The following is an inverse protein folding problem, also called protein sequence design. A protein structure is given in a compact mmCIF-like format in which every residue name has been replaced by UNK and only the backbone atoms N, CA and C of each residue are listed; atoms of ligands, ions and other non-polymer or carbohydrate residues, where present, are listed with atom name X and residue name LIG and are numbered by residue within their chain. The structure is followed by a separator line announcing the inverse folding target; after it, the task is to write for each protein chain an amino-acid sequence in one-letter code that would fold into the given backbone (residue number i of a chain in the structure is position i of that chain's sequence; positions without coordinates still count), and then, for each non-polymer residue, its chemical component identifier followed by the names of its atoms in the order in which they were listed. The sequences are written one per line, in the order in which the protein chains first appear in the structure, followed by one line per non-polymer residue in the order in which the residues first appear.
data_IF_173109493907
#
_entry.id   IF_173109493907
#
_cell.length_a   1.000
_cell.length_b   1.000
_cell.length_c   1.000
_cell.angle_alpha   90.00
_cell.angle_beta   90.00
_cell.angle_gamma   90.00
#
_symmetry.space_group_name_H-M   'P 1'
#
loop_
_entity.id
_entity.type
_entity.pdbx_description
1 polymer ?
#
# COMPACT_ATOMS: atom_id res chain seq x y z
N UNK A 1 -13.09 -1.81 -17.25
CA UNK A 1 -13.14 -1.39 -16.15
C UNK A 1 -12.62 -0.88 -15.51
N UNK A 2 -13.36 0.12 -14.67
CA UNK A 2 -13.01 0.89 -13.48
C UNK A 2 -13.03 0.15 -12.27
N UNK A 3 -11.69 -0.34 -11.96
CA UNK A 3 -11.25 -1.61 -10.87
C UNK A 3 -11.07 -0.84 -9.61
N UNK A 4 -11.69 0.56 -9.40
CA UNK A 4 -11.63 1.55 -7.40
C UNK A 4 -12.77 2.55 -7.95
N UNK A 5 -14.02 1.96 -8.40
CA UNK A 5 -15.23 2.15 -8.45
C UNK A 5 -15.22 3.22 -9.43
N UNK A 6 -16.24 3.99 -9.73
CA UNK A 6 -16.88 4.83 -10.60
C UNK A 6 -15.69 5.73 -10.87
N UNK A 7 -14.35 6.30 -10.19
CA UNK A 7 -13.30 7.25 -10.34
C UNK A 7 -11.99 6.34 -10.71
N UNK A 8 -11.75 6.30 -11.93
CA UNK A 8 -10.33 6.14 -12.42
C UNK A 8 -9.12 6.64 -12.51
N UNK A 9 -9.19 7.70 -11.91
CA UNK A 9 -8.60 8.89 -12.02
C UNK A 9 -7.61 9.00 -10.37
N UNK A 10 -7.23 7.68 -10.15
CA UNK A 10 -6.18 7.13 -8.67
C UNK A 10 -4.87 7.59 -9.09
N UNK A 11 -4.41 8.68 -8.89
CA UNK A 11 -2.83 8.52 -9.27
C UNK A 11 -1.56 8.12 -8.37
N UNK A 12 -1.91 7.54 -7.52
CA UNK A 12 -0.70 7.01 -6.54
C UNK A 12 -1.67 6.43 -5.72
N UNK A 13 -1.10 4.75 -5.28
CA UNK A 13 -1.51 3.96 -4.65
C UNK A 13 -0.81 3.97 -3.10
N UNK A 14 -1.06 4.14 -1.90
CA UNK A 14 -0.26 4.37 -0.81
C UNK A 14 -0.25 3.23 0.01
N UNK A 15 0.64 2.25 -0.29
CA UNK A 15 0.47 1.15 0.41
C UNK A 15 0.98 1.03 2.09
N UNK A 16 0.45 0.33 2.71
CA UNK A 16 1.47 0.25 4.02
C UNK A 16 1.97 -1.37 3.96
N UNK A 17 3.08 -1.24 5.00
CA UNK A 17 4.14 -2.49 5.42
C UNK A 17 3.15 -3.58 5.15
N UNK A 18 2.37 -3.75 6.00
CA UNK A 18 1.13 -4.08 6.70
C UNK A 18 0.42 -5.27 5.32
N UNK A 19 0.24 -4.14 4.62
CA UNK A 19 -0.87 -4.77 3.38
C UNK A 19 0.36 -5.45 2.66
N UNK A 20 1.35 -5.32 2.04
CA UNK A 20 2.36 -5.91 1.10
C UNK A 20 3.15 -7.32 1.71
N UNK A 21 3.21 -6.50 3.22
CA UNK A 21 4.08 -8.07 3.72
C UNK A 21 3.69 -8.38 5.33
N UNK A 22 2.31 -9.13 4.82
CA UNK A 22 1.30 -9.78 6.13
C UNK A 22 1.95 -10.54 6.98
N UNK A 23 1.87 -10.26 8.39
CA UNK A 23 2.14 -11.05 9.55
C UNK A 23 4.15 -11.17 9.75
N UNK A 24 4.67 -9.55 8.67
CA UNK A 24 5.73 -9.49 9.24
C UNK A 24 6.81 -8.61 10.73
N UNK A 25 7.09 -9.02 11.22
CA UNK A 25 8.26 -8.62 11.61
C UNK A 25 9.43 -8.11 11.28
N UNK A 26 9.86 -6.61 11.42
CA UNK A 26 11.13 -6.58 11.15
C UNK A 26 12.28 -7.73 11.04
N UNK A 27 11.92 -8.27 12.46
CA UNK A 27 13.34 -9.38 12.57
C UNK A 27 13.28 -10.02 11.16
N UNK A 28 12.54 -10.68 10.37
CA UNK A 28 12.52 -11.62 9.77
C UNK A 28 12.44 -11.04 8.46
N UNK A 29 12.82 -9.99 7.76
CA UNK A 29 12.84 -9.58 6.17
C UNK A 29 13.59 -10.56 5.67
N UNK A 30 14.53 -10.65 5.76
CA UNK A 30 15.05 -11.92 4.70
C UNK A 30 15.00 -12.63 4.65
N UNK A 31 14.22 -13.71 5.84
CA UNK A 31 13.41 -14.93 5.67
C UNK A 31 12.50 -15.06 5.13
N UNK A 32 11.90 -13.56 4.81
CA UNK A 32 10.39 -13.36 4.05
C UNK A 32 9.83 -14.37 3.47
N UNK A 33 8.83 -15.11 3.27
CA UNK A 33 8.57 -15.79 1.48
C UNK A 33 8.28 -14.95 0.61
N UNK A 34 7.60 -15.49 -0.34
CA UNK A 34 6.91 -14.50 -1.33
C UNK A 34 5.86 -13.61 -0.61
N UNK A 35 5.59 -12.71 -1.57
CA UNK A 35 4.69 -11.48 -1.19
C UNK A 35 2.99 -12.18 -0.98
N UNK A 36 1.88 -11.67 -0.41
CA UNK A 36 0.74 -12.24 -1.28
C UNK A 36 -0.03 -12.49 -2.65
N UNK A 37 -0.10 -13.60 -3.33
CA UNK A 37 -0.47 -14.06 -4.52
C UNK A 37 -1.66 -12.75 -5.36
N UNK A 38 -2.60 -13.06 -4.37
CA UNK A 38 -3.63 -11.79 -4.51
C UNK A 38 -2.92 -10.05 -4.65
N UNK A 39 -2.61 -9.96 -3.51
CA UNK A 39 -2.40 -8.37 -3.08
C UNK A 39 -0.90 -8.22 -4.13
N UNK A 40 -0.39 -9.22 -4.90
CA UNK A 40 0.83 -8.90 -5.74
C UNK A 40 0.20 -8.70 -6.77
N UNK A 41 -1.04 -9.25 -7.25
CA UNK A 41 -1.54 -9.34 -8.27
C UNK A 41 -2.28 -8.10 -9.06
N UNK A 42 -2.94 -7.65 -7.83
CA UNK A 42 -3.44 -6.01 -7.55
C UNK A 42 -2.51 -5.14 -8.04
N UNK A 43 -1.36 -4.97 -7.44
CA UNK A 43 -0.49 -4.02 -7.75
C UNK A 43 0.54 -4.14 -8.94
N UNK A 44 0.26 -5.46 -9.73
CA UNK A 44 0.87 -5.61 -11.41
C UNK A 44 0.03 -4.75 -12.23
N UNK A 45 -1.08 -5.54 -12.03
CA UNK A 45 -2.56 -5.42 -13.24
C UNK A 45 -3.42 -4.51 -12.48
N UNK A 46 -3.94 -4.34 -11.32
CA UNK A 46 -5.07 -3.12 -11.15
C UNK A 46 -4.52 -1.59 -10.81
N UNK A 47 -3.41 -1.83 -10.54
CA UNK A 47 -2.28 -0.45 -10.08
C UNK A 47 -1.56 -0.56 -10.91
N UNK A 48 -1.49 -0.66 -12.54
CA UNK A 48 -0.75 -1.13 -12.96
C UNK A 48 -0.14 0.61 -13.74
N UNK A 49 -0.67 1.43 -14.22
CA UNK A 49 -0.37 2.30 -14.22
C UNK A 49 -0.63 3.66 -13.28
N UNK A 50 -0.62 3.08 -12.05
CA UNK A 50 -0.39 3.95 -10.30
C UNK A 50 0.85 3.98 -10.06
N UNK A 51 1.29 5.20 -9.83
CA UNK A 51 2.20 5.55 -9.30
C UNK A 51 2.10 5.05 -7.80
N UNK A 52 3.18 3.84 -7.01
CA UNK A 52 3.14 3.31 -6.20
C UNK A 52 3.91 3.91 -4.92
N UNK A 53 3.51 3.76 -3.60
CA UNK A 53 4.51 4.11 -3.08
C UNK A 53 3.76 3.16 -1.46
N UNK A 54 5.14 2.87 -0.60
CA UNK A 54 5.05 1.92 1.06
C UNK A 54 5.24 2.98 1.97
N UNK A 55 4.62 3.00 3.07
CA UNK A 55 4.56 3.67 3.95
C UNK A 55 4.79 2.90 4.79
N UNK A 56 5.90 2.64 5.59
CA UNK A 56 6.28 1.73 6.70
C UNK A 56 6.68 2.24 7.87
N UNK A 57 6.09 1.39 9.33
CA UNK A 57 6.55 1.89 10.35
C UNK A 57 8.65 0.74 10.30
N UNK A 58 8.97 2.37 11.02
CA UNK A 58 10.47 1.59 11.49
C UNK A 58 10.47 2.28 12.70
N UNK A 59 11.04 1.52 14.01
CA UNK A 59 11.71 1.62 14.99
C UNK A 59 12.91 2.03 15.07
N UNK A 60 13.70 1.89 13.95
CA UNK A 60 14.95 2.75 13.52
C UNK A 60 15.14 2.81 12.82
N UNK A 61 16.15 3.90 11.71
CA UNK A 61 16.11 3.82 10.68
C UNK A 61 17.23 2.96 9.86
N UNK A 62 17.80 2.29 11.00
CA UNK A 62 18.68 0.87 9.99
C UNK A 62 17.43 -0.06 9.56
N UNK A 63 16.73 -0.17 9.69
CA UNK A 63 15.14 -1.23 9.40
C UNK A 63 14.50 -0.85 7.82
N UNK A 64 15.14 0.64 7.19
CA UNK A 64 14.62 0.98 6.19
C UNK A 64 15.32 -0.02 4.83
N UNK A 65 16.48 -0.20 5.09
CA UNK A 65 17.29 -0.58 3.63
C UNK A 65 16.88 -2.29 3.48
N UNK A 66 16.82 -3.01 4.38
CA UNK A 66 16.09 -4.40 4.58
C UNK A 66 14.80 -4.29 4.03
N UNK A 67 13.73 -3.33 4.30
CA UNK A 67 12.50 -3.39 3.76
C UNK A 67 12.39 -3.10 2.18
N UNK A 68 13.55 -2.23 1.70
CA UNK A 68 13.92 -2.03 0.60
C UNK A 68 13.76 -2.72 -0.38
N UNK A 69 14.99 -3.71 0.11
CA UNK A 69 15.35 -5.14 -0.59
C UNK A 69 14.70 -5.64 -0.55
N UNK A 70 13.59 -6.26 0.30
CA UNK A 70 12.76 -7.13 0.09
C UNK A 70 12.19 -6.60 -0.68
N UNK A 71 11.41 -5.78 -0.73
CA UNK A 71 10.76 -4.62 -1.93
C UNK A 71 11.15 -4.97 -3.51
N UNK A 72 12.38 -4.76 -3.33
CA UNK A 72 12.82 -4.72 -4.98
C UNK A 72 13.07 -6.02 -5.07
N UNK A 73 12.94 -7.30 -4.39
CA UNK A 73 13.32 -8.67 -4.81
C UNK A 73 11.63 -9.31 -4.90
N UNK A 74 10.71 -8.34 -4.57
CA UNK A 74 9.40 -9.41 -4.92
C UNK A 74 7.91 -8.91 -5.58
N UNK A 75 8.57 -6.90 -5.29
CA UNK A 75 7.43 -6.28 -6.31
C UNK A 75 8.92 -5.05 -7.45
N UNK A 76 9.69 -5.98 -8.28
CA UNK A 76 10.88 -5.16 -8.65
C UNK A 76 9.84 -3.95 -9.69
N UNK A 77 10.85 -2.84 -9.52
CA UNK A 77 10.32 -1.65 -10.10
C UNK A 77 9.17 -1.35 -10.30
N UNK A 78 8.14 -2.03 -9.14
CA UNK A 78 6.78 -1.60 -8.62
C UNK A 78 6.50 -0.95 -7.84
N UNK A 79 7.53 -0.83 -6.69
CA UNK A 79 7.44 0.34 -5.92
C UNK A 79 8.15 1.30 -5.68
N UNK A 80 7.76 2.72 -6.39
CA UNK A 80 8.40 4.26 -6.46
C UNK A 80 9.52 4.30 -5.72
N UNK A 81 8.78 4.45 -4.15
CA UNK A 81 9.75 4.57 -2.85
C UNK A 81 9.50 3.70 -1.46
N UNK A 82 9.95 4.20 -0.54
CA UNK A 82 9.50 3.65 1.08
C UNK A 82 9.71 4.95 1.93
N UNK A 83 8.80 4.99 2.37
CA UNK A 83 8.98 6.07 3.42
C UNK A 83 8.55 5.65 4.62
N UNK A 84 9.21 5.88 5.65
CA UNK A 84 9.45 4.99 7.07
C UNK A 84 8.48 6.14 7.89
N UNK A 85 7.50 5.34 8.84
CA UNK A 85 6.93 6.82 9.81
C UNK A 85 7.55 6.25 11.42
N UNK A 86 7.57 7.04 12.17
CA UNK A 86 7.75 6.62 13.93
C UNK A 86 6.98 5.74 14.29
N UNK A 87 6.02 5.48 13.94
CA UNK A 87 4.74 5.01 14.81
C UNK A 87 3.40 4.93 13.80
N UNK A 88 2.97 3.53 14.06
CA UNK A 88 1.54 3.20 13.28
C UNK A 88 0.74 3.89 13.25
N UNK A 89 0.67 5.05 14.18
CA UNK A 89 -0.81 6.06 14.03
C UNK A 89 -0.18 7.37 13.40
N UNK A 90 1.34 7.39 13.07
CA UNK A 90 1.63 8.83 12.23
C UNK A 90 1.45 8.25 10.94
N UNK A 91 0.80 7.22 9.86
CA UNK A 91 0.44 6.69 8.88
C UNK A 91 0.05 7.65 7.83
N UNK A 92 -1.31 7.92 8.46
CA UNK A 92 -1.98 8.73 7.87
C UNK A 92 -1.92 10.11 7.73
N UNK A 93 -1.15 10.71 8.54
CA UNK A 93 -0.16 12.14 8.57
C UNK A 93 0.41 12.00 7.47
N UNK A 94 1.51 11.16 7.56
CA UNK A 94 2.39 10.97 6.37
C UNK A 94 1.83 10.86 4.91
N UNK A 95 1.17 10.24 4.92
CA UNK A 95 0.28 10.27 4.03
C UNK A 95 -0.13 11.43 2.97
N UNK A 96 -0.41 12.42 4.12
CA UNK A 96 -1.01 13.30 3.85
C UNK A 96 0.08 14.39 3.44
N UNK A 97 0.89 14.70 3.55
CA UNK A 97 1.95 15.42 3.72
C UNK A 97 2.90 14.79 2.33
N UNK A 98 2.84 13.63 2.55
CA UNK A 98 2.82 13.23 0.53
C UNK A 98 1.76 13.43 -0.28
N UNK A 99 1.09 13.39 -0.33
CA UNK A 99 -0.30 14.11 -1.07
C UNK A 99 -0.35 15.23 -1.30
N UNK A 100 -0.12 16.11 -0.39
CA UNK A 100 0.25 17.79 -0.06
C UNK A 100 1.56 18.42 -1.00
N UNK A 101 2.44 17.51 -0.90
CA UNK A 101 3.48 17.91 -1.49
C UNK A 101 3.86 17.60 -2.82
N UNK A 102 2.83 16.35 -3.17
CA UNK A 102 2.88 16.34 -4.78
C UNK A 102 1.49 16.47 -5.60
N UNK A 103 1.25 17.54 -4.75
CA UNK A 103 -0.31 18.44 -5.25
C UNK A 103 -1.54 17.73 -5.81
N UNK A 104 -1.45 16.54 -5.22
CA UNK A 104 -2.74 15.24 -4.94
C UNK A 104 -3.52 15.71 -4.22
N UNK A 105 -5.00 16.08 -5.11
CA UNK A 105 -6.08 15.73 -4.60
C UNK A 105 -6.38 14.66 -3.70
N UNK A 106 -7.25 14.61 -2.75
CA UNK A 106 -7.45 13.44 -1.86
C UNK A 106 -8.34 12.06 -2.91
N UNK A 107 -9.43 12.63 -3.52
CA UNK A 107 -9.56 11.16 -4.41
C UNK A 107 -8.72 10.85 -4.93
N UNK A 108 -7.52 10.96 -5.70
CA UNK A 108 -6.71 10.50 -6.21
C UNK A 108 -5.47 9.80 -5.80
N UNK A 109 -5.68 9.54 -4.27
CA UNK A 109 -5.01 8.52 -3.50
C UNK A 109 -5.79 7.42 -2.68
N UNK A 110 -5.16 6.15 -3.04
CA UNK A 110 -5.64 5.36 -2.82
C UNK A 110 -4.86 4.93 -1.63
N UNK A 111 -5.16 4.68 -0.33
CA UNK A 111 -4.47 3.87 0.93
C UNK A 111 -4.91 2.53 1.10
N UNK A 112 -4.18 1.74 1.41
CA UNK A 112 -4.21 0.53 1.63
C UNK A 112 -3.55 0.17 2.37
N UNK A 113 -4.30 -0.89 3.97
CA UNK A 113 -3.93 -1.63 5.06
C UNK A 113 -4.60 -2.21 5.35
N UNK A 114 -3.63 -3.27 6.08
CA UNK A 114 -4.41 -4.31 6.63
C UNK A 114 -5.38 -4.49 7.84
N UNK A 115 -5.25 -3.02 8.92
CA UNK A 115 -5.77 -2.41 10.16
C UNK A 115 -7.81 -1.53 9.60
N UNK A 116 -8.54 -1.95 9.68
CA UNK A 116 -9.81 -1.34 9.04
C UNK A 116 -9.94 0.12 9.84
N UNK A 117 -8.99 0.70 11.19
CA UNK A 117 -9.38 1.47 12.45
C UNK A 117 -8.46 2.72 11.51
N UNK A 118 -7.00 2.53 10.68
CA UNK A 118 -6.45 3.42 9.95
C UNK A 118 -6.83 3.63 8.45
N UNK A 119 -7.90 2.72 7.61
CA UNK A 119 -8.14 2.65 6.84
C UNK A 119 -9.14 3.84 6.92
N UNK A 120 -10.24 3.81 7.59
CA UNK A 120 -11.45 4.31 8.64
C UNK A 120 -11.12 5.99 8.60
N UNK A 121 -9.69 6.33 9.41
CA UNK A 121 -9.14 7.08 9.47
C UNK A 121 -8.70 8.16 7.89
N UNK A 122 -8.31 7.38 7.17
CA UNK A 122 -7.73 8.15 5.99
C UNK A 122 -9.30 7.81 4.70
N UNK A 123 -10.15 7.70 5.43
CA UNK A 123 -11.70 7.74 4.09
C UNK A 123 -11.79 8.62 5.39
N UNK A 124 -11.54 9.14 6.46
CA UNK A 124 -12.39 10.16 7.17
C UNK A 124 -11.87 11.27 7.00
N UNK A 125 -10.43 11.48 6.45
CA UNK A 125 -10.00 12.45 5.45
C UNK A 125 -10.01 12.84 4.32
N UNK A 126 -10.87 11.89 3.98
CA UNK A 126 -11.72 12.69 2.52
C UNK A 126 -10.35 11.77 1.72
N UNK A 127 -9.63 10.92 1.49
CA UNK A 127 -8.91 9.78 0.90
C UNK A 127 -9.55 8.89 0.75
N UNK A 128 -9.39 7.87 -0.05
CA UNK A 128 -9.84 6.53 -0.87
C UNK A 128 -8.96 5.33 0.23
N UNK A 129 -9.99 4.68 0.45
CA UNK A 129 -9.26 3.79 1.41
C UNK A 129 -9.89 2.32 0.93
N UNK A 130 -8.70 1.05 1.32
CA UNK A 130 -9.58 -0.39 1.24
C UNK A 130 -8.42 -1.30 1.94
N UNK A 131 -9.15 -1.90 2.90
CA UNK A 131 -8.45 -3.26 3.29
C UNK A 131 -7.88 -3.79 2.60
N UNK A 132 -6.76 -4.74 2.99
CA UNK A 132 -6.33 -5.80 2.74
C UNK A 132 -7.34 -6.84 2.23
N UNK A 133 -7.87 -7.26 2.94
CA UNK A 133 -8.90 -7.75 2.81
C UNK A 133 -10.30 -7.65 1.86
N UNK A 134 -10.60 -6.60 1.45
CA UNK A 134 -11.21 -5.56 0.47
C UNK A 134 -10.18 -6.35 -0.86
N UNK A 135 -9.13 -5.91 -0.95
CA UNK A 135 -7.96 -5.82 -1.70
C UNK A 135 -8.30 -7.38 -2.62
N UNK A 136 -7.88 -8.31 -1.70
CA UNK A 136 -8.19 -9.44 -1.49
C UNK A 136 -9.09 -10.98 -2.43
N UNK A 137 -10.45 -10.18 -1.76
CA UNK A 137 -12.16 -10.17 -2.10
C UNK A 137 -11.71 -10.26 -3.50
N UNK A 138 -11.72 -9.12 -3.63
CA UNK A 138 -11.88 -8.18 -5.26
C UNK A 138 -11.19 -9.03 -6.15
N UNK A 139 -10.15 -9.14 -5.74
CA UNK A 139 -8.93 -10.06 -6.71
C UNK A 139 -9.79 -11.43 -7.14
N UNK A 140 -10.19 -11.98 -6.07
CA UNK A 140 -10.65 -13.51 -6.27
C UNK A 140 -11.69 -13.36 -7.02
N UNK A 141 -12.53 -12.55 -6.93
CA UNK A 141 -13.76 -12.44 -7.61
C UNK A 141 -13.63 -12.00 -8.98
N UNK A 142 -12.78 -11.73 -9.14
CA UNK A 142 -12.34 -11.42 -10.70
C UNK A 142 -11.63 -12.34 -11.35
N UNK A 143 -11.05 -13.10 -10.82
CA UNK A 143 -10.31 -14.71 -10.90
C UNK A 143 -11.50 -15.66 -11.15
N UNK A 144 -12.55 -15.63 -10.55
CA UNK A 144 -13.28 -16.87 -10.75
C UNK A 144 -14.10 -16.10 -11.74
N UNK A 145 -14.80 -15.22 -11.99
CA UNK A 145 -15.95 -14.57 -12.16
C UNK A 145 -15.27 -14.59 -14.10
N UNK A 146 -14.09 -14.18 -14.08
CA UNK A 146 -13.18 -14.43 -15.69
C UNK A 146 -12.58 -15.22 -15.98
#
# INVERSE_FOLDING_TARGET
ANRFGDDDKIMRAILSEEAILPGSGYRVYENLGVANPLIKQFVEEDAKNIDKLCITWVADSIMLPPKKQWLDKYYPGLISDVVGTSSPSRKIQTMRLIAESRKLQPREVLFVDDKYDIVAQAIEAGYRGMTTVEVMTRKYYQNTIN
#
